data_IF_588868443657
#
_entry.id   IF_588868443657
#
_cell.length_a   1.000
_cell.length_b   1.000
_cell.length_c   1.000
_cell.angle_alpha   90.00
_cell.angle_beta   90.00
_cell.angle_gamma   90.00
#
_symmetry.space_group_name_H-M   'P 1'
#
loop_
_entity.id
_entity.type
_entity.pdbx_description
1 polymer ?
#
# COMPACT_ATOMS: atom_id res chain seq x y z
N UNK A 1 3.13 34.29 9.71
CA UNK A 1 2.71 32.55 10.00
C UNK A 1 3.23 31.49 10.84
N UNK A 2 2.42 31.15 11.72
CA UNK A 2 3.90 30.59 12.70
C UNK A 2 4.24 29.58 12.26
N UNK A 3 5.38 29.30 12.41
CA UNK A 3 6.44 28.42 11.91
C UNK A 3 6.10 27.25 12.40
N UNK A 4 4.96 26.67 13.69
CA UNK A 4 4.03 25.38 14.26
C UNK A 4 3.42 25.16 13.06
N UNK A 5 2.43 26.18 12.84
CA UNK A 5 1.18 25.96 11.81
C UNK A 5 1.62 25.56 10.63
N UNK A 6 3.21 25.99 9.83
CA UNK A 6 3.23 25.81 8.75
C UNK A 6 3.86 24.43 8.67
N UNK A 7 4.65 23.99 9.59
CA UNK A 7 5.01 22.58 9.78
C UNK A 7 4.61 21.43 10.02
N UNK A 8 2.63 21.58 10.66
CA UNK A 8 1.64 21.08 10.57
C UNK A 8 1.24 20.72 9.47
N UNK A 9 0.92 21.75 8.57
CA UNK A 9 0.44 21.63 7.54
C UNK A 9 1.51 20.75 6.07
N UNK A 10 2.60 20.69 6.32
CA UNK A 10 3.29 20.34 5.44
C UNK A 10 3.84 18.70 5.31
N UNK A 11 3.49 18.30 6.99
CA UNK A 11 3.39 16.65 7.26
C UNK A 11 1.87 16.39 7.09
N UNK A 12 0.81 16.88 7.07
CA UNK A 12 -0.50 16.01 7.37
C UNK A 12 -0.29 15.96 5.56
N UNK A 13 -0.16 17.12 5.07
CA UNK A 13 0.07 16.84 3.33
C UNK A 13 0.91 15.76 2.55
N UNK A 14 2.22 15.57 3.45
CA UNK A 14 3.28 14.36 2.97
C UNK A 14 2.22 13.43 3.43
N UNK A 15 2.05 13.19 4.71
CA UNK A 15 1.12 11.76 5.38
C UNK A 15 0.09 11.17 4.22
N UNK A 16 -0.67 12.20 3.66
CA UNK A 16 -1.40 11.96 3.10
C UNK A 16 -1.43 11.49 1.32
N UNK A 17 -0.46 12.38 0.77
CA UNK A 17 0.67 11.95 -0.54
C UNK A 17 1.40 10.77 -0.62
N UNK A 18 1.73 10.38 0.59
CA UNK A 18 2.47 9.01 1.21
C UNK A 18 1.59 7.67 1.01
N UNK A 19 0.46 7.76 1.65
CA UNK A 19 -0.79 6.48 1.55
C UNK A 19 -1.37 6.79 0.46
N UNK A 20 -1.39 7.84 -0.49
CA UNK A 20 -2.27 7.60 -1.79
C UNK A 20 -1.13 7.13 -2.78
N UNK A 21 -0.32 7.17 -2.75
CA UNK A 21 0.84 6.68 -3.67
C UNK A 21 1.00 5.49 -3.44
N UNK A 22 1.11 4.99 -2.11
CA UNK A 22 1.30 3.45 -1.46
C UNK A 22 0.13 3.08 -2.26
N UNK A 23 -0.93 2.87 -1.62
CA UNK A 23 -2.61 2.40 -2.05
C UNK A 23 -2.64 2.69 -3.78
N UNK A 24 -1.96 3.55 -4.30
CA UNK A 24 -2.26 3.19 -5.85
C UNK A 24 -1.73 2.08 -6.25
N UNK A 25 -0.19 1.83 -6.04
CA UNK A 25 1.08 1.23 -6.26
C UNK A 25 0.60 -0.35 -5.85
N UNK A 26 0.28 -0.62 -4.94
CA UNK A 26 -0.43 -1.54 -4.76
C UNK A 26 -1.39 -2.42 -5.34
N UNK A 27 -2.95 -0.94 -5.60
CA UNK A 27 -3.75 -1.10 -6.41
C UNK A 27 -3.47 -1.95 -7.63
N UNK A 28 -2.58 -1.44 -8.65
CA UNK A 28 -1.70 -1.40 -9.21
C UNK A 28 -0.98 -3.18 -9.88
N UNK A 29 -0.46 -3.24 -8.24
CA UNK A 29 0.51 -4.78 -8.13
C UNK A 29 -0.51 -5.46 -8.37
N UNK A 30 -1.30 -5.24 -7.51
CA UNK A 30 -2.84 -6.40 -7.16
C UNK A 30 -3.73 -6.92 -8.02
N UNK A 31 -3.89 -6.13 -9.32
CA UNK A 31 -4.88 -6.18 -9.75
C UNK A 31 -3.93 -6.39 -10.96
N UNK A 32 -3.00 -6.94 -11.58
CA UNK A 32 -1.95 -7.28 -12.38
C UNK A 32 -1.63 -9.10 -12.03
N UNK A 33 -1.56 -8.99 -10.46
CA UNK A 33 -1.59 -10.41 -10.34
C UNK A 33 -2.60 -11.39 -9.88
N UNK A 34 -3.91 -10.64 -9.66
CA UNK A 34 -5.42 -11.14 -10.12
C UNK A 34 -5.33 -11.63 -11.33
N UNK A 35 -5.22 -10.48 -12.31
CA UNK A 35 -5.46 -11.04 -13.58
C UNK A 35 -4.99 -12.10 -14.19
N UNK A 36 -3.38 -12.18 -13.92
CA UNK A 36 -2.66 -13.48 -14.09
C UNK A 36 -3.01 -15.12 -13.67
N UNK A 37 -3.62 -14.70 -12.27
CA UNK A 37 -3.85 -15.85 -11.38
C UNK A 37 -5.60 -16.27 -12.10
N UNK A 38 -6.31 -15.86 -12.78
CA UNK A 38 -7.44 -15.91 -13.14
C UNK A 38 -6.92 -16.56 -14.71
N UNK A 39 -6.12 -15.68 -15.38
CA UNK A 39 -5.91 -16.23 -16.68
C UNK A 39 -5.34 -18.29 -16.85
N UNK A 40 -4.15 -18.05 -15.29
CA UNK A 40 -3.60 -19.19 -15.48
C UNK A 40 -4.21 -20.12 -14.70
N UNK A 41 -5.47 -20.19 -14.01
CA UNK A 41 -6.64 -20.83 -13.72
C UNK A 41 -7.30 -21.11 -14.73
N UNK A 42 -7.72 -20.53 -15.89
CA UNK A 42 -9.15 -20.29 -16.96
C UNK A 42 -7.48 -21.79 -18.10
N UNK A 43 -6.65 -21.47 -18.01
CA UNK A 43 -5.58 -22.37 -18.78
C UNK A 43 -5.60 -23.71 -17.88
N UNK A 44 -5.73 -23.91 -16.80
CA UNK A 44 -5.28 -24.76 -16.18
C UNK A 44 -5.74 -25.04 -14.88
N UNK A 45 -7.54 -25.45 -14.89
CA UNK A 45 -7.88 -25.49 -13.64
C UNK A 45 -7.52 -26.38 -12.66
N UNK A 46 -7.25 -27.63 -13.10
CA UNK A 46 -6.36 -28.51 -11.58
C UNK A 46 -5.14 -28.18 -10.99
N UNK A 47 -5.00 -26.82 -11.57
CA UNK A 47 -3.80 -26.12 -10.61
C UNK A 47 -4.35 -24.99 -9.90
N UNK A 48 -5.55 -24.96 -9.85
CA UNK A 48 -6.11 -23.60 -9.31
C UNK A 48 -5.84 -23.73 -7.89
N UNK A 49 -6.04 -24.43 -6.80
CA UNK A 49 -5.74 -24.25 -5.44
C UNK A 49 -3.96 -24.13 -5.51
N UNK A 50 -2.79 -24.19 -6.01
CA UNK A 50 -1.27 -24.10 -5.97
C UNK A 50 -1.55 -22.40 -6.61
N UNK A 51 -2.55 -22.03 -8.05
CA UNK A 51 -2.23 -20.88 -8.07
C UNK A 51 -2.57 -19.94 -7.32
N UNK A 52 -3.93 -19.90 -6.50
CA UNK A 52 -4.47 -19.43 -5.72
C UNK A 52 -3.66 -19.01 -4.53
N UNK A 53 -3.09 -20.04 -4.02
CA UNK A 53 -1.51 -19.99 -2.87
C UNK A 53 -0.94 -19.17 -3.05
N UNK A 54 -0.33 -18.96 -4.13
CA UNK A 54 0.92 -18.25 -4.78
C UNK A 54 0.52 -16.97 -5.22
N UNK A 55 -1.01 -16.29 -5.53
CA UNK A 55 -0.99 -15.23 -5.43
C UNK A 55 -1.72 -14.41 -4.24
N UNK A 56 -1.78 -15.46 -3.00
CA UNK A 56 -2.34 -14.94 -2.03
C UNK A 56 -0.91 -14.34 -1.08
N UNK A 57 0.04 -15.49 -1.10
CA UNK A 57 1.39 -14.80 -1.05
C UNK A 57 2.47 -13.14 -2.03
N UNK A 58 1.70 -13.51 -2.95
CA UNK A 58 2.47 -12.30 -3.61
C UNK A 58 1.65 -11.35 -3.61
N UNK A 59 0.18 -11.38 -3.17
CA UNK A 59 -0.27 -10.27 -2.71
C UNK A 59 -0.19 -9.38 -1.35
N UNK A 60 0.14 -10.36 -0.25
CA UNK A 60 0.16 -9.90 0.78
C UNK A 60 2.10 -9.36 1.16
N UNK A 61 2.68 -10.01 0.24
CA UNK A 61 4.06 -9.29 -0.37
C UNK A 61 4.09 -7.54 -0.43
N UNK A 62 2.93 -7.00 -1.89
CA UNK A 62 2.54 -6.31 -1.86
C UNK A 62 2.33 -5.37 -0.76
N UNK A 63 1.10 -5.55 -0.41
CA UNK A 63 -0.01 -5.57 0.75
C UNK A 63 1.07 -4.87 1.92
N UNK A 64 2.54 -5.43 2.32
CA UNK A 64 3.54 -5.17 3.44
C UNK A 64 4.02 -4.14 3.10
N UNK A 65 4.33 -2.95 1.68
CA UNK A 65 4.67 -1.72 1.36
C UNK A 65 3.37 -0.92 1.44
N UNK A 66 1.92 -1.41 1.23
CA UNK A 66 1.10 -0.31 1.52
C UNK A 66 1.31 -0.10 2.77
N UNK A 67 1.27 -0.94 3.69
CA UNK A 67 1.04 -1.17 4.91
C UNK A 67 2.31 -0.12 5.78
N UNK A 68 3.73 -0.46 5.31
CA UNK A 68 4.73 0.70 5.89
C UNK A 68 4.17 2.31 4.92
N UNK A 69 3.86 2.40 4.25
CA UNK A 69 3.08 3.79 3.57
C UNK A 69 2.17 4.27 4.90
N UNK A 70 1.17 3.39 5.08
CA UNK A 70 -0.18 3.82 5.98
C UNK A 70 1.05 3.72 7.75
N UNK A 71 1.80 2.96 7.85
CA UNK A 71 3.05 3.20 9.05
C UNK A 71 2.99 4.52 9.47
N UNK A 72 3.81 5.29 8.30
CA UNK A 72 4.81 6.24 8.13
C UNK A 72 3.48 7.51 8.42
N UNK A 73 2.54 7.36 7.26
CA UNK A 73 1.32 8.60 7.24
C UNK A 73 0.85 8.76 8.95
N UNK A 74 0.75 7.48 9.10
CA UNK A 74 0.51 7.31 10.83
C UNK A 74 1.05 7.76 12.02
N UNK A 75 2.33 7.99 11.54
CA UNK A 75 3.45 8.59 12.63
C UNK A 75 2.94 9.80 12.18
N UNK A 76 3.25 10.68 11.08
CA UNK A 76 3.90 11.96 11.11
C UNK A 76 1.90 12.71 11.32
N UNK A 77 0.79 11.71 11.22
CA UNK A 77 -0.18 12.37 12.04
C UNK A 77 -0.31 12.67 13.94
N UNK A 78 -0.10 11.24 14.14
CA UNK A 78 0.03 11.09 15.68
C UNK A 78 0.93 11.42 16.40
N UNK A 79 2.13 10.96 15.56
CA UNK A 79 3.49 10.86 16.69
C UNK A 79 4.86 11.67 15.92
N UNK A 80 4.38 13.10 15.44
CA UNK A 80 5.03 13.97 14.25
C UNK A 80 6.50 14.07 15.41
N UNK A 81 7.38 13.82 15.01
CA UNK A 81 8.35 13.80 15.68
C UNK A 81 9.00 15.77 15.27
N UNK A 82 8.29 16.27 14.56
CA UNK A 82 8.55 17.76 13.52
C UNK A 82 8.02 18.41 14.91
N UNK A 83 6.71 17.87 15.43
CA UNK A 83 5.43 19.20 16.29
C UNK A 83 5.73 18.96 17.57
N UNK A 84 6.75 18.41 18.37
CA UNK A 84 6.90 18.53 19.75
C UNK A 84 7.88 19.65 20.02
#
# INVERSE_FOLDING_TARGET
>A
MDSMIVLKMVTTFSAVVAIAIGALGAAIGMSKIGMAALEGIARQPEMAGRTFTTMLIAMALIEALAIYCLLISLVLIFGNPFIH
#
